data_IF_028193809718
#
_entry.id   IF_028193809718
#
_cell.length_a   1.000
_cell.length_b   1.000
_cell.length_c   1.000
_cell.angle_alpha   90.00
_cell.angle_beta   90.00
_cell.angle_gamma   90.00
#
_symmetry.space_group_name_H-M   'P 1'
#
loop_
_entity.id
_entity.type
_entity.pdbx_description
1 polymer ?
#
# COMPACT_ATOMS: atom_id res chain seq x y z
N UNK A 1 -8.20 30.40 -3.37
CA UNK A 1 -7.64 28.63 -3.53
C UNK A 1 -7.12 28.52 -4.61
N UNK A 2 -5.80 28.17 -4.93
CA UNK A 2 -5.26 27.66 -6.52
C UNK A 2 -5.75 26.38 -6.77
N UNK A 3 -6.45 25.86 -7.93
CA UNK A 3 -6.37 24.28 -8.34
C UNK A 3 -5.15 23.63 -8.70
N UNK A 4 -3.53 24.12 -8.19
CA UNK A 4 -2.73 23.44 -7.77
C UNK A 4 -2.43 22.86 -6.73
N UNK A 5 -3.58 23.60 -5.51
CA UNK A 5 -3.30 22.70 -4.46
C UNK A 5 -4.02 21.73 -4.34
N UNK A 6 -5.29 21.77 -4.42
CA UNK A 6 -6.17 20.19 -4.92
C UNK A 6 -5.76 19.14 -5.51
N UNK A 7 -4.91 19.98 -6.62
CA UNK A 7 -3.77 18.59 -7.51
C UNK A 7 -2.84 18.07 -6.82
N UNK A 8 -2.62 18.49 -6.21
CA UNK A 8 -1.34 18.00 -4.92
C UNK A 8 -1.76 17.65 -4.12
N UNK A 9 -3.23 17.83 -3.39
CA UNK A 9 -3.65 16.77 -2.18
C UNK A 9 -3.85 15.50 -3.04
N UNK A 10 -4.96 14.99 -4.32
CA UNK A 10 -4.47 14.57 -5.21
C UNK A 10 -3.59 13.15 -5.49
N UNK A 11 -2.14 14.20 -5.30
CA UNK A 11 -0.91 13.59 -6.13
C UNK A 11 0.12 13.51 -4.85
N UNK A 12 -0.34 13.55 -3.59
CA UNK A 12 0.58 12.93 -2.25
C UNK A 12 -0.16 11.60 -2.74
N UNK A 13 0.87 11.01 -3.14
CA UNK A 13 0.32 9.28 -3.49
C UNK A 13 1.69 8.97 -2.43
N UNK A 14 1.29 8.43 -1.06
CA UNK A 14 1.88 7.95 0.01
C UNK A 14 2.71 6.93 -0.83
N UNK A 15 4.10 7.36 -0.59
CA UNK A 15 5.01 6.26 -1.33
C UNK A 15 5.18 4.75 0.02
N UNK A 16 4.23 3.85 -0.29
CA UNK A 16 4.40 2.88 0.47
C UNK A 16 5.69 2.14 0.42
N UNK A 17 6.24 1.70 0.69
CA UNK A 17 7.61 0.59 0.60
C UNK A 17 7.03 -0.67 0.94
N UNK A 18 6.66 -1.13 -0.44
CA UNK A 18 6.37 -2.76 -0.15
C UNK A 18 7.75 -3.85 -0.42
N UNK A 19 7.59 -4.96 0.31
CA UNK A 19 8.57 -6.18 0.41
C UNK A 19 7.77 -6.66 0.12
N UNK A 20 8.56 -8.08 -0.89
CA UNK A 20 7.61 -8.90 -1.69
C UNK A 20 8.65 -10.21 -1.18
N UNK A 21 8.02 -11.18 0.00
CA UNK A 21 8.59 -12.24 0.30
C UNK A 21 8.25 -13.44 0.00
N UNK A 22 8.98 -14.52 -0.83
CA UNK A 22 7.75 -15.52 -1.57
C UNK A 22 9.11 -16.75 -1.41
N UNK A 23 8.34 -18.01 -0.34
CA UNK A 23 9.48 -19.26 0.40
C UNK A 23 10.59 -18.56 0.62
N UNK A 24 10.03 -17.24 1.50
CA UNK A 24 11.62 -16.93 2.63
C UNK A 24 12.91 -16.11 1.71
N UNK A 25 12.36 -15.64 0.44
CA UNK A 25 13.28 -14.90 -0.65
C UNK A 25 12.46 -13.20 -0.78
N UNK A 26 13.52 -12.41 -0.95
CA UNK A 26 12.76 -10.95 -0.74
C UNK A 26 13.31 -11.05 -2.32
N UNK A 27 11.87 -10.78 -3.01
CA UNK A 27 12.00 -10.51 -4.64
C UNK A 27 12.25 -8.77 -4.86
N UNK A 28 12.83 -8.36 -6.17
CA UNK A 28 12.96 -7.28 -6.06
C UNK A 28 11.61 -6.87 -6.53
N UNK A 29 11.18 -5.92 -6.66
CA UNK A 29 9.76 -5.63 -7.02
C UNK A 29 9.93 -4.10 -7.90
N UNK A 30 9.36 -3.96 -8.56
CA UNK A 30 9.37 -2.52 -9.79
C UNK A 30 8.35 -1.52 -9.27
N UNK A 31 8.91 -0.23 -9.12
CA UNK A 31 7.73 0.92 -8.71
C UNK A 31 6.12 1.05 -9.57
N UNK A 32 5.79 -0.04 -10.48
CA UNK A 32 4.12 -0.08 -11.28
C UNK A 32 3.97 -1.09 -9.78
N UNK A 33 4.28 -2.46 -9.87
CA UNK A 33 3.86 -3.66 -8.80
C UNK A 33 3.64 -2.63 -7.11
N UNK A 34 4.85 -2.03 -6.84
CA UNK A 34 4.73 -1.54 -5.69
C UNK A 34 3.34 -0.22 -5.54
N UNK A 35 3.31 0.12 -6.21
CA UNK A 35 2.21 1.56 -6.19
C UNK A 35 0.85 0.49 -6.47
N UNK A 36 0.82 -0.38 -6.99
CA UNK A 36 -0.27 -1.62 -7.05
C UNK A 36 -0.55 -2.07 -6.11
N UNK A 37 -0.11 -2.76 -5.61
CA UNK A 37 -0.21 -3.23 -4.00
C UNK A 37 -0.16 -2.35 -3.06
N UNK A 38 0.42 -0.82 -2.99
CA UNK A 38 0.37 -0.03 -1.69
C UNK A 38 -1.03 0.28 -1.88
N UNK A 39 -1.53 0.60 -2.92
CA UNK A 39 -2.89 1.27 -3.62
C UNK A 39 -4.28 0.37 -2.91
N UNK A 40 -3.85 -0.91 -3.42
CA UNK A 40 -4.78 -2.27 -2.95
C UNK A 40 -4.93 -2.29 -1.30
N UNK A 41 -3.59 -2.35 -1.16
CA UNK A 41 -3.74 -2.37 0.95
C UNK A 41 -4.26 -1.07 1.14
N UNK A 42 -3.92 0.25 0.97
CA UNK A 42 -4.54 1.34 1.23
C UNK A 42 -6.38 0.74 1.27
N UNK A 43 -6.56 0.66 0.25
CA UNK A 43 -8.35 0.47 -0.18
C UNK A 43 -8.36 -0.48 0.66
N UNK A 44 -8.00 -1.88 1.05
CA UNK A 44 -8.62 -2.81 1.74
C UNK A 44 -8.12 -2.59 3.55
N UNK A 45 -7.47 -1.63 3.88
CA UNK A 45 -7.73 -0.73 5.55
C UNK A 45 -8.22 -0.19 5.30
N UNK A 46 -8.75 1.09 4.59
CA UNK A 46 -10.18 1.99 4.85
C UNK A 46 -11.17 1.48 4.56
N UNK A 47 -11.69 -0.07 4.37
CA UNK A 47 -12.47 -1.13 4.34
C UNK A 47 -12.69 -1.61 5.79
N UNK A 48 -11.69 -1.59 6.41
CA UNK A 48 -11.86 -2.40 8.12
C UNK A 48 -12.11 -1.98 9.17
N UNK A 49 -13.38 -1.81 9.71
CA UNK A 49 -13.73 -1.31 11.17
C UNK A 49 -12.88 -1.30 12.15
N UNK A 50 -11.95 -0.63 13.00
CA UNK A 50 -11.04 -1.28 13.92
C UNK A 50 -9.33 -0.80 13.81
N UNK A 51 -9.56 -0.12 12.80
CA UNK A 51 -7.97 0.12 12.30
C UNK A 51 -8.02 1.54 12.20
N UNK A 52 -6.74 2.23 13.65
CA UNK A 52 -6.61 4.12 13.60
C UNK A 52 -6.33 4.14 12.05
N UNK A 53 -6.51 5.60 11.97
CA UNK A 53 -6.07 6.21 10.65
C UNK A 53 -4.49 6.09 9.97
N UNK A 54 -3.91 5.98 11.54
CA UNK A 54 -2.51 6.56 11.58
C UNK A 54 -1.33 5.12 12.10
N UNK A 55 -1.57 4.56 10.79
CA UNK A 55 -1.08 2.86 10.82
C UNK A 55 -0.06 3.15 10.42
N UNK A 56 1.39 2.77 11.06
CA UNK A 56 2.47 2.99 10.54
C UNK A 56 2.65 1.29 9.28
N UNK A 57 2.40 0.34 9.31
CA UNK A 57 2.48 -0.83 8.66
C UNK A 57 1.66 -1.89 8.40
N UNK A 58 1.65 -2.23 7.66
CA UNK A 58 0.91 -3.55 7.07
C UNK A 58 1.41 -4.36 6.94
N UNK A 59 1.44 -5.88 7.31
CA UNK A 59 1.55 -7.40 7.16
C UNK A 59 0.48 -8.09 6.84
N UNK A 60 0.93 -8.56 5.37
CA UNK A 60 0.12 -9.46 5.23
C UNK A 60 0.97 -11.28 4.89
N UNK A 61 -0.18 -12.32 4.95
CA UNK A 61 0.69 -13.62 4.97
C UNK A 61 -0.35 -14.03 4.32
N UNK A 62 0.20 -14.53 2.99
CA UNK A 62 -0.67 -15.76 2.27
C UNK A 62 -0.26 -16.90 2.45
N UNK A 63 -1.22 -17.84 2.12
CA UNK A 63 -0.64 -19.61 2.10
C UNK A 63 -1.95 -20.20 1.07
N UNK A 64 -1.24 -20.81 0.05
CA UNK A 64 -1.87 -21.54 -0.31
C UNK A 64 -2.45 -22.61 0.06
N UNK A 65 -3.95 -22.94 0.00
CA UNK A 65 -4.99 -23.98 0.17
C UNK A 65 -4.50 -24.70 -1.10
N UNK A 66 -4.39 -26.38 -0.76
CA UNK A 66 -4.21 -27.01 -1.51
C UNK A 66 -5.50 -27.83 -2.15
#
# INVERSE_FOLDING_TARGET
>A
MSVVSLILEEVLVFCMQVELVIDGKKLPINGFVQRMIGNSMEGMIEALHGVDEDWDGVEIKIVRDE
#
